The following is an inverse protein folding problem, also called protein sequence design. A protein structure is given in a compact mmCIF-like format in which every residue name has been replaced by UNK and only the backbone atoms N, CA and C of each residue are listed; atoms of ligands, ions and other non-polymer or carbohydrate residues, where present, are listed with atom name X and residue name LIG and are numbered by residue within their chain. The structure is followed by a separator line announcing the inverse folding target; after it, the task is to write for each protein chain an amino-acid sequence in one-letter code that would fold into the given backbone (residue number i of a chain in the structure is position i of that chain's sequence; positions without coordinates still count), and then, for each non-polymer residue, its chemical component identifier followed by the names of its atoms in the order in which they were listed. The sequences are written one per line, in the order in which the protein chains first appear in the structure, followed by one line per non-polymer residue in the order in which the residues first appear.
data_IF_328718836702
#
_entry.id   IF_328718836702
#
_cell.length_a   1.000
_cell.length_b   1.000
_cell.length_c   1.000
_cell.angle_alpha   90.00
_cell.angle_beta   90.00
_cell.angle_gamma   90.00
#
_symmetry.space_group_name_H-M   'P 1'
#
loop_
_entity.id
_entity.type
_entity.pdbx_description
1 polymer ?
#
# COMPACT_ATOMS: atom_id res chain seq x y z
N UNK A 1 19.61 -25.64 -9.23
CA UNK A 1 19.88 -23.83 -8.19
C UNK A 1 18.73 -23.69 -7.52
N UNK A 2 18.67 -23.41 -6.38
CA UNK A 2 17.91 -23.79 -5.24
C UNK A 2 16.53 -22.44 -5.94
N UNK A 3 15.38 -22.61 -5.59
CA UNK A 3 13.91 -21.85 -6.01
C UNK A 3 14.12 -20.90 -5.20
N UNK A 4 14.19 -19.67 -5.13
CA UNK A 4 13.22 -18.69 -5.17
C UNK A 4 13.06 -18.24 -3.49
N UNK A 5 14.31 -17.97 -2.53
CA UNK A 5 14.06 -17.40 -1.70
C UNK A 5 13.68 -16.32 -1.35
N UNK A 6 12.02 -16.07 -1.62
CA UNK A 6 11.06 -14.99 -1.63
C UNK A 6 11.26 -14.74 -0.13
N UNK A 7 11.93 -13.29 -0.49
CA UNK A 7 12.06 -12.69 0.06
C UNK A 7 11.04 -11.89 1.23
N UNK A 8 10.91 -12.59 2.49
CA UNK A 8 10.07 -12.24 3.58
C UNK A 8 10.04 -11.30 4.05
N UNK A 9 9.22 -9.86 3.92
CA UNK A 9 9.31 -8.60 4.93
C UNK A 9 7.96 -9.05 5.55
N UNK A 10 8.11 -8.13 6.69
CA UNK A 10 7.08 -7.89 7.72
C UNK A 10 7.62 -6.60 8.07
N UNK A 11 6.26 -6.31 8.62
CA UNK A 11 5.89 -4.83 9.75
C UNK A 11 6.98 -3.91 9.97
N UNK A 12 7.26 -4.88 10.55
CA UNK A 12 8.87 -4.60 11.58
C UNK A 12 10.20 -4.26 10.54
N UNK A 13 10.04 -4.97 9.10
CA UNK A 13 11.21 -4.67 8.63
C UNK A 13 11.21 -3.58 7.89
N UNK A 14 9.34 -2.91 7.41
CA UNK A 14 9.35 -1.95 6.78
C UNK A 14 9.57 -0.43 8.33
N UNK A 15 9.44 -1.03 9.10
CA UNK A 15 9.84 0.17 10.05
C UNK A 15 11.31 0.18 9.85
N UNK A 16 12.24 -0.86 10.23
CA UNK A 16 13.91 -0.52 10.06
C UNK A 16 14.38 -0.44 9.06
N UNK A 17 13.26 -0.42 7.91
CA UNK A 17 13.92 -0.27 6.58
C UNK A 17 13.40 0.50 5.31
N UNK A 18 13.00 2.35 5.70
CA UNK A 18 12.60 2.54 4.71
C UNK A 18 13.13 2.79 3.64
N UNK A 19 12.25 2.38 2.54
CA UNK A 19 12.77 3.29 0.83
C UNK A 19 13.20 1.27 0.30
N UNK A 20 13.31 0.78 1.39
CA UNK A 20 14.74 -0.51 0.99
C UNK A 20 13.89 -1.48 -0.04
N UNK A 21 12.72 -1.65 -0.03
CA UNK A 21 11.72 -2.55 -0.71
C UNK A 21 11.65 -2.15 -2.11
N UNK A 22 11.77 -3.01 -3.31
CA UNK A 22 11.03 -2.84 -4.57
C UNK A 22 9.66 -2.81 -4.26
N UNK A 23 8.24 -2.36 -5.30
CA UNK A 23 6.87 -2.72 -5.44
C UNK A 23 6.89 -3.97 -5.74
N UNK A 24 7.12 -4.74 -6.25
CA UNK A 24 7.61 -6.46 -6.86
C UNK A 24 7.95 -7.26 -5.62
N UNK A 25 8.32 -6.67 -4.58
CA UNK A 25 8.57 -7.06 -3.32
C UNK A 25 7.50 -7.09 -2.34
N UNK A 26 7.18 -5.72 -2.54
CA UNK A 26 5.79 -5.63 -1.81
C UNK A 26 4.50 -5.79 -2.37
N UNK A 27 4.78 -6.05 -3.16
CA UNK A 27 3.13 -6.81 -3.81
C UNK A 27 3.07 -8.08 -3.39
N UNK A 28 3.96 -8.82 -3.41
CA UNK A 28 4.44 -11.09 -3.09
C UNK A 28 3.80 -10.34 -1.69
N UNK A 29 4.43 -9.68 -0.52
CA UNK A 29 4.28 -9.74 0.60
C UNK A 29 2.85 -9.00 1.57
N UNK A 30 2.48 -8.20 0.62
CA UNK A 30 1.21 -7.52 1.31
C UNK A 30 0.20 -8.59 1.36
N UNK A 31 0.24 -9.48 0.44
CA UNK A 31 -1.16 -10.48 0.61
C UNK A 31 -0.77 -11.50 1.18
N UNK A 32 0.70 -12.24 1.20
CA UNK A 32 1.01 -13.43 2.06
C UNK A 32 1.39 -12.95 3.22
N UNK A 33 1.91 -11.65 3.62
CA UNK A 33 2.56 -11.77 5.15
C UNK A 33 1.35 -10.72 5.77
N UNK A 34 0.46 -10.10 5.26
CA UNK A 34 -0.61 -8.97 5.51
C UNK A 34 0.44 -7.77 6.33
N UNK A 35 0.74 -7.45 5.36
CA UNK A 35 1.32 -5.66 5.30
C UNK A 35 0.88 -4.79 6.04
N UNK A 36 0.83 -3.94 6.27
CA UNK A 36 -0.18 -2.51 7.31
C UNK A 36 0.04 -1.58 6.42
N UNK A 37 -1.30 -1.20 5.90
CA UNK A 37 -0.88 -0.28 4.53
C UNK A 37 -1.04 1.12 5.30
N UNK A 38 -0.72 1.49 6.70
CA UNK A 38 -0.42 2.48 6.94
C UNK A 38 1.10 2.43 7.45
N UNK A 39 2.04 1.35 7.90
CA UNK A 39 3.56 1.52 7.81
C UNK A 39 3.72 1.61 6.35
N UNK A 40 3.18 0.70 5.54
CA UNK A 40 3.53 0.83 3.94
C UNK A 40 3.71 2.47 3.97
N UNK A 41 2.53 3.17 3.66
CA UNK A 41 2.13 4.88 3.45
C UNK A 41 3.26 5.37 4.37
N UNK A 42 3.54 5.45 5.53
CA UNK A 42 4.61 6.08 6.53
C UNK A 42 6.21 5.15 6.07
N UNK A 43 6.59 4.40 5.20
CA UNK A 43 7.75 3.93 5.41
C UNK A 43 8.13 3.88 4.07
N UNK A 44 7.64 4.04 3.07
CA UNK A 44 8.09 3.14 1.49
C UNK A 44 7.35 4.13 0.66
N UNK A 45 8.24 4.84 -0.25
CA UNK A 45 7.77 5.36 -1.43
C UNK A 45 6.82 4.70 -2.60
N UNK A 46 5.69 4.52 -2.77
CA UNK A 46 4.51 3.83 -3.34
C UNK A 46 4.27 4.26 -4.74
N UNK A 47 3.87 3.39 -5.72
CA UNK A 47 3.27 3.86 -6.86
C UNK A 47 2.10 4.23 -6.59
N UNK A 48 1.48 5.14 -8.01
CA UNK A 48 -0.41 5.08 -7.56
C UNK A 48 -1.17 3.82 -7.93
N UNK A 49 -0.48 2.98 -8.67
CA UNK A 49 -1.41 1.59 -9.28
C UNK A 49 -0.97 0.68 -8.05
N UNK A 50 0.14 1.15 -7.17
CA UNK A 50 -0.20 0.01 -5.92
C UNK A 50 -0.90 0.65 -4.83
N UNK A 51 -0.93 2.13 -4.78
CA UNK A 51 -2.07 2.17 -4.21
C UNK A 51 -3.52 1.65 -3.87
N UNK A 52 -3.96 1.86 -5.30
CA UNK A 52 -5.25 1.96 -5.54
C UNK A 52 -5.54 0.36 -5.38
N UNK A 53 -4.52 -0.36 -5.96
CA UNK A 53 -4.57 -1.93 -6.09
C UNK A 53 -4.74 -2.71 -4.81
N UNK A 54 -4.18 -1.87 -3.44
CA UNK A 54 -3.95 -2.72 -2.17
C UNK A 54 -4.39 -1.94 -1.06
N UNK A 55 -4.23 -0.96 -0.92
CA UNK A 55 -4.28 0.23 0.10
C UNK A 55 -5.64 1.14 0.17
N UNK A 56 -5.69 1.93 -1.03
CA UNK A 56 -7.44 2.37 -1.45
C UNK A 56 -8.32 1.27 -0.57
N UNK A 57 -9.08 1.84 0.53
CA UNK A 57 -10.14 0.75 0.80
C UNK A 57 -11.37 2.45 1.08
N UNK A 58 -12.38 2.14 0.11
CA UNK A 58 -13.55 2.81 -0.41
C UNK A 58 -14.53 2.18 0.40
N UNK A 59 -14.96 1.03 0.91
CA UNK A 59 -15.52 0.25 1.41
C UNK A 59 -16.03 0.76 2.92
N UNK A 60 -16.91 1.04 3.25
CA UNK A 60 -17.76 1.80 4.51
C UNK A 60 -18.64 0.88 5.45
N UNK A 61 -18.89 -0.30 4.54
CA UNK A 61 -19.99 -1.30 4.94
C UNK A 61 -19.87 -1.90 6.08
N UNK A 62 -18.81 -2.01 6.83
CA UNK A 62 -18.23 -2.40 7.98
C UNK A 62 -18.70 -1.63 9.59
N UNK A 63 -18.96 -0.54 9.05
CA UNK A 63 -19.45 0.97 10.28
C UNK A 63 -19.02 0.08 11.58
N UNK A 64 -17.99 0.05 11.94
CA UNK A 64 -17.19 0.04 13.61
C UNK A 64 -16.50 1.27 13.67
N UNK A 65 -16.87 1.57 14.53
CA UNK A 65 -16.07 2.70 15.65
C UNK A 65 -14.11 3.07 14.89
N UNK A 66 -14.18 1.71 14.70
CA UNK A 66 -12.25 1.55 14.40
C UNK A 66 -12.03 1.20 13.07
N UNK A 67 -13.02 1.19 11.86
CA UNK A 67 -13.02 1.37 10.54
C UNK A 67 -12.38 2.26 9.96
N UNK A 68 -10.54 2.54 9.43
CA UNK A 68 -9.55 3.23 9.17
C UNK A 68 -10.33 3.35 7.06
N UNK A 69 -11.25 4.65 6.74
CA UNK A 69 -10.95 4.41 5.19
C UNK A 69 -9.46 4.75 5.13
N UNK A 70 -9.35 3.86 3.91
CA UNK A 70 -8.02 4.81 3.29
C UNK A 70 -8.06 5.25 2.06
N UNK A 71 -9.23 6.30 2.02
CA UNK A 71 -9.18 7.13 0.78
C UNK A 71 -8.13 7.90 0.20
N UNK A 72 -8.74 8.72 -1.15
CA UNK A 72 -7.61 8.99 -1.37
C UNK A 72 -6.82 10.53 -0.93
N UNK A 73 -7.27 11.24 -0.35
CA UNK A 73 -7.73 11.99 0.59
C UNK A 73 -5.85 11.48 1.65
N UNK A 74 -6.55 10.57 2.40
CA UNK A 74 -5.23 9.90 2.92
C UNK A 74 -4.08 8.97 2.90
N UNK A 75 -4.17 9.33 1.27
CA UNK A 75 -2.46 8.04 0.24
C UNK A 75 -2.16 9.74 0.42
N UNK A 76 -2.39 10.39 -0.13
CA UNK A 76 -2.06 11.73 -0.46
C UNK A 76 -1.21 12.84 0.62
N UNK A 77 -2.13 12.04 1.95
CA UNK A 77 -1.22 12.82 3.21
C UNK A 77 0.10 12.31 2.83
N UNK A 78 0.58 10.83 2.85
CA UNK A 78 1.84 10.39 3.16
C UNK A 78 2.35 10.16 1.94
N UNK A 79 1.90 9.97 0.78
CA UNK A 79 2.25 9.71 -0.56
C UNK A 79 2.44 10.80 -1.61
N UNK A 80 3.32 12.21 -1.20
CA UNK A 80 3.11 13.25 -1.54
C UNK A 80 3.54 13.58 -2.79
N UNK A 81 4.53 12.56 -3.38
CA UNK A 81 4.83 12.74 -4.61
C UNK A 81 3.64 12.39 -5.69
N UNK A 82 2.68 11.58 -5.71
CA UNK A 82 1.59 10.99 -6.24
C UNK A 82 0.73 11.96 -6.12
N UNK A 83 -0.37 12.63 -7.74
CA UNK A 83 -1.46 13.85 -7.82
C UNK A 83 -2.34 12.78 -7.26
N UNK A 84 -3.53 13.36 -7.01
CA UNK A 84 -5.09 13.11 -6.89
C UNK A 84 -5.10 12.82 -8.26
N UNK A 85 -5.26 13.37 -9.24
CA UNK A 85 -5.63 12.67 -10.74
C UNK A 85 -4.87 11.36 -11.56
N UNK A 86 -3.71 11.36 -10.78
CA UNK A 86 -3.51 9.85 -11.06
C UNK A 86 -4.21 8.60 -10.42
N UNK A 87 -4.44 9.16 -8.73
CA UNK A 87 -5.64 8.37 -8.52
C UNK A 87 -6.60 8.39 -8.97
N UNK A 88 -7.47 9.09 -9.31
CA UNK A 88 -8.76 9.14 -9.50
C UNK A 88 -8.55 8.91 -11.30
N UNK A 89 -7.60 8.94 -12.13
CA UNK A 89 -7.92 7.99 -13.64
C UNK A 89 -7.50 6.68 -13.53
N UNK A 90 -6.62 6.21 -12.40
CA UNK A 90 -6.53 4.96 -12.03
C UNK A 90 -8.25 4.11 -11.36
N UNK A 91 -8.70 4.60 -10.48
CA UNK A 91 -9.99 4.47 -9.98
C UNK A 91 -10.78 4.22 -11.24
N UNK A 92 -10.93 5.33 -12.27
CA UNK A 92 -12.12 5.34 -13.40
C UNK A 92 -11.82 4.59 -14.17
N UNK A 93 -10.47 4.23 -14.10
CA UNK A 93 -10.25 2.95 -15.56
C UNK A 93 -10.75 1.60 -14.84
N UNK A 94 -10.32 0.96 -13.21
CA UNK A 94 -10.61 0.10 -13.15
C UNK A 94 -12.24 -0.22 -12.26
N UNK A 95 -13.41 0.77 -12.96
CA UNK A 95 -14.80 0.51 -12.86
C UNK A 95 -15.32 0.67 -13.92
#
# INVERSE_FOLDING_TARGET
MDKDEKTKVTNTDLLANRNKYSIDILEQNIVENHLDAKILLATQTLTPEFCVKYILDLDIEGGGEESYIFDVCYILEFQKHITETELINLINWDA
#
